data_IF_940464809674
#
_entry.id   IF_940464809674
#
_cell.length_a   1.000
_cell.length_b   1.000
_cell.length_c   1.000
_cell.angle_alpha   90.00
_cell.angle_beta   90.00
_cell.angle_gamma   90.00
#
_symmetry.space_group_name_H-M   'P 1'
#
loop_
_entity.id
_entity.type
_entity.pdbx_description
1 polymer ?
#
# COMPACT_ATOMS: atom_id res chain seq x y z
N UNK A 1 -10.25 8.00 1.48
CA UNK A 1 -9.75 7.35 0.05
C UNK A 1 -10.38 7.31 -1.26
N UNK A 2 -9.49 8.30 -1.90
CA UNK A 2 -10.50 8.28 -3.45
C UNK A 2 -9.99 6.77 -4.23
N UNK A 3 -11.41 6.38 -4.45
CA UNK A 3 -11.37 5.22 -5.48
C UNK A 3 -11.34 6.59 -7.45
N UNK A 4 -10.62 4.86 -8.21
CA UNK A 4 -10.71 5.48 -9.31
C UNK A 4 -10.72 4.19 -10.07
N UNK A 5 -11.80 3.87 -10.80
CA UNK A 5 -12.34 3.06 -11.68
C UNK A 5 -11.37 3.23 -12.91
N UNK A 6 -9.98 2.54 -12.40
CA UNK A 6 -8.74 2.03 -13.35
C UNK A 6 -8.65 1.86 -15.04
N UNK A 7 -9.68 1.00 -15.27
CA UNK A 7 -10.01 0.84 -16.69
C UNK A 7 -10.46 2.00 -17.00
N UNK A 8 -11.89 2.58 -16.87
CA UNK A 8 -12.64 4.12 -17.39
C UNK A 8 -11.58 5.08 -17.78
N UNK A 9 -10.38 5.23 -16.17
CA UNK A 9 -9.93 5.95 -16.44
C UNK A 9 -8.49 6.03 -17.25
N UNK A 10 -8.02 4.49 -17.44
CA UNK A 10 -6.90 4.46 -18.73
C UNK A 10 -7.77 4.54 -19.61
N UNK A 11 -8.86 4.53 -20.50
CA UNK A 11 -9.66 4.12 -21.88
C UNK A 11 -9.63 5.85 -21.64
N UNK A 12 -10.42 6.37 -21.02
CA UNK A 12 -10.37 8.20 -20.93
C UNK A 12 -8.92 8.82 -21.48
N UNK A 13 -7.79 7.97 -20.61
CA UNK A 13 -6.51 9.10 -20.87
C UNK A 13 -6.05 8.49 -22.44
N UNK A 14 -5.89 7.07 -23.10
CA UNK A 14 -5.63 6.50 -24.10
C UNK A 14 -6.46 7.13 -25.18
N UNK A 15 -7.55 7.27 -25.22
CA UNK A 15 -8.49 8.59 -26.07
C UNK A 15 -8.42 9.58 -26.66
N UNK A 16 -7.78 10.68 -25.55
CA UNK A 16 -7.57 11.83 -25.69
C UNK A 16 -8.53 12.77 -24.95
N UNK A 17 -9.85 12.18 -24.50
CA UNK A 17 -10.77 12.90 -24.66
C UNK A 17 -10.62 13.35 -23.57
N UNK A 18 -9.71 13.36 -22.36
CA UNK A 18 -10.02 14.59 -21.07
C UNK A 18 -8.88 14.96 -20.89
N UNK A 19 -8.08 15.94 -21.20
CA UNK A 19 -7.49 16.68 -21.27
C UNK A 19 -7.06 17.94 -21.76
N UNK A 20 -7.27 19.14 -21.12
CA UNK A 20 -6.63 20.17 -21.71
C UNK A 20 -4.66 20.01 -21.52
N UNK A 21 -4.81 20.61 -22.65
CA UNK A 21 -2.97 20.08 -22.23
C UNK A 21 -2.32 21.34 -21.20
N UNK A 22 -1.51 20.22 -20.23
CA UNK A 22 -0.58 20.76 -19.45
C UNK A 22 0.17 21.22 -19.73
N UNK A 23 0.89 22.27 -19.94
CA UNK A 23 2.17 22.79 -20.40
C UNK A 23 2.60 22.77 -18.84
N UNK A 24 3.64 22.51 -18.62
CA UNK A 24 5.00 22.46 -17.86
C UNK A 24 5.11 24.41 -17.49
N UNK A 25 5.19 24.71 -16.38
CA UNK A 25 5.64 26.23 -16.25
C UNK A 25 7.71 25.76 -16.04
N UNK A 26 7.97 26.39 -17.09
CA UNK A 26 9.83 26.02 -17.04
C UNK A 26 10.02 27.38 -16.35
N UNK A 27 11.23 27.37 -15.58
CA UNK A 27 11.65 28.32 -15.16
C UNK A 27 13.18 28.74 -15.43
N UNK A 28 13.51 27.83 -16.39
CA UNK A 28 15.00 28.28 -17.08
C UNK A 28 14.66 27.93 -18.52
N UNK A 29 15.72 28.65 -19.49
CA UNK A 29 15.41 27.93 -20.88
C UNK A 29 15.75 26.70 -20.62
N UNK A 30 16.96 25.89 -19.85
CA UNK A 30 17.54 25.03 -19.96
C UNK A 30 16.71 23.77 -19.85
N UNK A 31 15.39 23.62 -19.22
CA UNK A 31 14.53 23.29 -18.95
C UNK A 31 13.45 22.02 -20.01
N UNK A 32 13.38 20.95 -20.23
CA UNK A 32 12.51 20.36 -21.12
C UNK A 32 11.13 20.54 -20.94
N UNK A 33 10.70 20.86 -21.99
CA UNK A 33 9.31 21.53 -22.75
C UNK A 33 8.92 19.86 -22.40
N UNK A 34 8.17 19.74 -21.75
CA UNK A 34 7.07 18.67 -21.71
C UNK A 34 5.67 18.96 -21.34
N UNK A 35 4.69 18.82 -22.78
CA UNK A 35 3.33 18.93 -22.68
C UNK A 35 2.23 17.33 -22.50
N UNK A 36 1.84 17.82 -21.21
CA UNK A 36 1.25 16.09 -20.95
C UNK A 36 -0.59 16.51 -20.78
N UNK A 37 -1.28 15.18 -21.19
CA UNK A 37 -2.60 15.40 -21.18
C UNK A 37 -3.27 14.98 -19.75
N UNK A 38 -3.61 16.34 -19.49
CA UNK A 38 -4.37 16.27 -17.88
C UNK A 38 -5.47 15.21 -18.20
N UNK A 39 -5.66 13.79 -17.13
CA UNK A 39 -7.06 13.33 -17.30
C UNK A 39 -7.57 13.81 -15.75
N UNK A 40 -7.98 14.19 -15.39
CA UNK A 40 -9.64 14.72 -14.08
C UNK A 40 -10.47 13.42 -14.31
N UNK A 41 -10.50 12.53 -13.78
CA UNK A 41 -11.17 11.10 -13.66
C UNK A 41 -11.81 11.86 -12.19
N UNK A 42 -13.15 11.45 -13.13
CA UNK A 42 -14.65 12.07 -12.26
C UNK A 42 -14.78 11.27 -10.55
N UNK A 43 -14.43 11.66 -9.77
CA UNK A 43 -14.18 11.09 -8.42
C UNK A 43 -15.38 10.60 -7.98
N UNK A 44 -15.60 9.47 -7.66
CA UNK A 44 -16.64 9.12 -6.98
C UNK A 44 -16.46 9.35 -5.51
N UNK A 45 -17.32 9.86 -4.97
CA UNK A 45 -17.26 10.18 -3.34
C UNK A 45 -17.71 8.57 -2.82
N UNK A 46 -17.44 8.21 -1.62
CA UNK A 46 -18.08 7.03 -0.75
C UNK A 46 -18.04 8.14 0.60
N UNK A 47 -19.26 7.78 0.39
CA UNK A 47 -20.21 8.45 2.26
C UNK A 47 -18.90 8.11 3.30
N UNK A 48 -18.06 8.85 4.08
CA UNK A 48 -17.40 8.81 5.25
C UNK A 48 -17.66 7.91 5.73
N UNK A 49 -16.79 6.71 5.77
CA UNK A 49 -16.58 6.59 7.70
C UNK A 49 -15.20 6.47 7.83
N UNK A 50 -15.29 7.49 9.29
CA UNK A 50 -14.46 8.56 9.67
C UNK A 50 -12.95 7.61 9.27
N UNK A 51 -12.09 8.92 8.64
CA UNK A 51 -10.91 8.49 8.27
C UNK A 51 -10.22 10.13 9.14
N UNK A 52 -9.76 9.58 9.97
CA UNK A 52 -9.05 10.61 11.19
C UNK A 52 -8.23 11.88 10.55
N UNK A 53 -8.35 13.08 11.09
CA UNK A 53 -8.48 14.21 10.32
C UNK A 53 -6.65 14.24 9.47
N UNK A 54 -6.05 13.77 10.30
CA UNK A 54 -4.66 13.78 9.75
C UNK A 54 -4.01 12.93 8.82
N UNK A 55 -4.87 12.55 8.09
CA UNK A 55 -4.48 11.75 6.62
C UNK A 55 -3.96 10.16 6.88
N UNK A 56 -3.54 9.33 8.31
CA UNK A 56 -3.27 7.96 8.95
C UNK A 56 -4.13 7.45 8.68
N UNK A 57 -4.38 6.40 8.19
CA UNK A 57 -5.42 5.06 8.02
C UNK A 57 -4.68 4.15 8.71
N UNK A 58 -4.32 4.38 10.08
CA UNK A 58 -3.84 3.55 11.33
C UNK A 58 -5.37 3.25 11.97
N UNK A 59 -5.79 2.06 11.63
CA UNK A 59 -7.17 1.61 12.83
C UNK A 59 -6.35 0.75 14.04
N UNK A 60 -7.01 1.36 15.09
CA UNK A 60 -5.98 0.69 16.45
C UNK A 60 -6.49 -0.70 16.66
N UNK A 61 -8.13 -0.75 16.41
CA UNK A 61 -8.44 -2.60 16.27
C UNK A 61 -7.68 -3.53 15.42
N UNK A 62 -7.64 -2.88 14.64
CA UNK A 62 -6.79 -3.95 13.35
C UNK A 62 -5.55 -3.90 13.41
N UNK A 63 -4.88 -2.91 14.04
CA UNK A 63 -3.12 -2.93 14.17
C UNK A 63 -3.00 -3.79 15.75
N UNK A 64 -4.02 -3.86 16.57
CA UNK A 64 -3.71 -4.59 17.66
C UNK A 64 -4.19 -6.20 17.95
N UNK A 65 -5.01 -6.21 16.82
CA UNK A 65 -5.53 -7.35 16.66
C UNK A 65 -4.27 -8.35 15.53
N UNK A 66 -3.53 -7.54 14.85
CA UNK A 66 -2.40 -8.53 14.08
C UNK A 66 -1.53 -8.17 14.78
N UNK A 67 -0.89 -7.81 15.56
CA UNK A 67 0.22 -7.30 16.99
C UNK A 67 -0.04 -8.54 17.76
N UNK A 68 -1.05 -8.87 18.38
CA UNK A 68 -1.43 -9.94 19.07
C UNK A 68 -1.34 -11.77 18.37
N UNK A 69 -1.81 -11.78 17.01
CA UNK A 69 -1.73 -12.55 16.18
C UNK A 69 -0.47 -12.85 15.96
N UNK A 70 0.25 -12.08 15.67
CA UNK A 70 2.33 -12.07 15.32
C UNK A 70 2.74 -12.33 16.55
N UNK A 71 2.19 -11.76 17.75
CA UNK A 71 2.83 -12.43 18.93
C UNK A 71 2.30 -14.22 19.25
N UNK A 72 1.61 -14.46 19.21
CA UNK A 72 1.04 -15.66 19.03
C UNK A 72 1.93 -16.74 18.20
N UNK A 73 2.07 -16.37 16.79
CA UNK A 73 2.99 -16.97 15.69
C UNK A 73 4.35 -17.31 15.78
N UNK A 74 4.95 -16.35 16.44
CA UNK A 74 6.39 -15.87 17.27
C UNK A 74 6.63 -16.69 18.64
N UNK A 75 6.07 -16.82 19.21
CA UNK A 75 6.13 -18.04 20.27
C UNK A 75 5.51 -19.45 20.27
N UNK A 76 5.04 -19.80 19.29
CA UNK A 76 4.46 -21.01 18.82
C UNK A 76 6.46 -21.14 17.79
N UNK A 77 6.95 -20.32 16.46
CA UNK A 77 7.78 -20.81 16.40
C UNK A 77 9.34 -20.98 17.17
N UNK A 78 9.12 -20.58 18.04
CA UNK A 78 10.39 -20.45 19.16
C UNK A 78 10.27 -21.94 20.38
N UNK A 79 9.25 -22.64 20.21
CA UNK A 79 8.78 -23.64 20.88
C UNK A 79 9.22 -24.88 19.75
N UNK A 80 8.58 -24.29 18.67
CA UNK A 80 9.34 -25.38 17.51
C UNK A 80 11.04 -25.66 17.44
N UNK A 81 11.30 -24.27 17.00
CA UNK A 81 12.43 -24.32 16.80
C UNK A 81 13.51 -24.70 18.62
N UNK A 82 12.54 -24.38 19.73
CA UNK A 82 13.33 -25.17 20.43
C UNK A 82 13.24 -26.71 20.74
N UNK A 83 12.10 -27.18 20.46
CA UNK A 83 11.79 -28.73 20.09
C UNK A 83 12.74 -29.22 19.32
N UNK A 84 13.16 -28.54 18.07
CA UNK A 84 14.29 -29.03 16.88
C UNK A 84 15.91 -29.12 17.31
N UNK A 85 16.05 -28.37 18.25
CA UNK A 85 17.40 -27.98 19.24
C UNK A 85 17.46 -29.05 20.19
N UNK A 86 16.73 -29.65 20.83
CA UNK A 86 16.33 -30.18 21.55
C UNK A 86 16.71 -31.76 21.16
N UNK A 87 15.58 -32.00 20.21
CA UNK A 87 15.92 -33.31 19.23
C UNK A 87 17.23 -33.47 18.47
N UNK A 88 17.84 -32.43 18.26
CA UNK A 88 19.05 -32.18 17.35
C UNK A 88 20.14 -32.93 18.66
N UNK A 89 20.16 -32.18 19.57
CA UNK A 89 21.16 -32.17 20.78
C UNK A 89 21.00 -33.72 21.05
N UNK A 90 19.76 -34.45 21.17
CA UNK A 90 19.61 -35.94 21.74
C UNK A 90 20.74 -36.60 21.09
N UNK A 91 19.77 -36.61 19.43
CA UNK A 91 20.51 -37.12 18.43
C UNK A 91 22.12 -37.03 17.95
N UNK A 92 22.62 -36.04 18.60
CA UNK A 92 24.30 -36.02 18.54
C UNK A 92 24.86 -36.21 19.99
N UNK A 93 24.58 -36.29 21.03
CA UNK A 93 24.43 -37.03 22.12
C UNK A 93 24.02 -38.42 22.70
N UNK A 94 23.80 -39.48 21.81
CA UNK A 94 23.25 -40.49 21.02
C UNK A 94 23.03 -41.57 22.26
N UNK A 95 21.73 -40.55 22.56
CA UNK A 95 20.48 -41.42 23.33
C UNK A 95 19.09 -41.52 22.52
#
# INVERSE_FOLDING_TARGET
ARDIEFGSALTGAMQGRMGRPIALTTTTGRHLNATGVATNPQLMYRGEDQSSVDGNTVNMDTERAAFAENAVHYEASLSFISGLLKTMQQAVSGQ
#
